data_IF_440795296232
#
_entry.id   IF_440795296232
#
_cell.length_a   1.000
_cell.length_b   1.000
_cell.length_c   1.000
_cell.angle_alpha   90.00
_cell.angle_beta   90.00
_cell.angle_gamma   90.00
#
_symmetry.space_group_name_H-M   'P 1'
#
loop_
_entity.id
_entity.type
_entity.pdbx_description
1 polymer ?
#
# COMPACT_ATOMS: atom_id res chain seq x y z
N UNK A 1 14.00 26.06 -0.28
CA UNK A 1 13.75 24.60 0.47
C UNK A 1 14.67 23.49 -0.35
N UNK A 2 15.48 23.07 0.70
CA UNK A 2 16.59 21.44 0.55
C UNK A 2 15.70 20.96 0.95
N UNK A 3 15.75 19.93 -0.25
CA UNK A 3 14.99 18.35 0.03
C UNK A 3 16.03 17.82 1.40
N UNK A 4 15.64 17.18 1.99
CA UNK A 4 15.96 16.05 3.25
C UNK A 4 16.22 14.84 2.56
N UNK A 5 17.66 14.03 2.83
CA UNK A 5 17.77 12.91 2.14
C UNK A 5 16.82 12.18 2.87
N UNK A 6 17.03 11.12 2.22
CA UNK A 6 15.60 9.96 1.75
C UNK A 6 13.95 10.25 1.46
N UNK A 7 13.84 11.55 1.02
CA UNK A 7 12.75 12.15 0.45
C UNK A 7 12.10 11.63 -0.79
N UNK A 8 13.34 10.91 -1.56
CA UNK A 8 12.89 10.40 -3.02
C UNK A 8 12.23 9.19 -2.51
N UNK A 9 12.66 7.75 -1.71
CA UNK A 9 11.48 6.99 -0.86
C UNK A 9 10.36 7.20 -1.02
N UNK A 10 9.83 8.85 -0.22
CA UNK A 10 8.52 9.59 0.87
C UNK A 10 8.14 10.10 -1.14
N UNK A 11 9.00 10.94 -1.65
CA UNK A 11 8.12 10.73 -2.76
C UNK A 11 7.64 9.68 -4.14
N UNK A 12 8.36 8.75 -4.15
CA UNK A 12 7.84 7.67 -4.72
C UNK A 12 6.90 7.04 -3.89
N UNK A 13 6.61 7.18 -2.77
CA UNK A 13 5.47 6.76 -2.05
C UNK A 13 3.88 8.11 -2.50
N UNK A 14 3.80 9.16 -2.52
CA UNK A 14 2.86 9.71 -2.40
C UNK A 14 2.70 9.67 -3.62
N UNK A 15 3.23 9.30 -5.10
CA UNK A 15 3.09 9.01 -6.30
C UNK A 15 2.49 7.42 -6.80
N UNK A 16 3.11 6.42 -5.69
CA UNK A 16 2.25 5.29 -5.56
C UNK A 16 0.60 5.22 -5.02
N UNK A 17 0.45 6.27 -4.34
CA UNK A 17 -0.80 6.14 -3.25
C UNK A 17 -1.54 6.92 -4.75
N UNK A 18 -1.25 8.27 -5.02
CA UNK A 18 -1.96 9.22 -6.04
C UNK A 18 -2.25 7.78 -7.32
N UNK A 19 -0.88 7.07 -7.57
CA UNK A 19 -1.16 6.29 -8.95
C UNK A 19 -2.49 5.06 -8.83
N UNK A 20 -2.55 4.61 -7.32
CA UNK A 20 -3.80 3.98 -6.95
C UNK A 20 -4.84 4.49 -6.95
N UNK A 21 -5.52 5.56 -6.70
CA UNK A 21 -6.54 6.43 -6.72
C UNK A 21 -6.91 6.72 -8.02
N UNK A 22 -5.92 7.01 -8.75
CA UNK A 22 -6.39 7.10 -10.34
C UNK A 22 -6.76 6.19 -10.76
N UNK A 23 -5.48 4.72 -10.68
CA UNK A 23 -5.69 3.68 -11.37
C UNK A 23 -7.33 2.76 -10.76
N UNK A 24 -7.76 3.09 -9.95
CA UNK A 24 -9.50 2.58 -8.79
C UNK A 24 -10.33 3.27 -10.23
N UNK A 25 -9.82 4.26 -10.44
CA UNK A 25 -11.01 5.00 -11.44
C UNK A 25 -11.44 4.46 -13.07
N UNK A 26 -9.95 4.60 -13.18
CA UNK A 26 -9.38 3.39 -14.97
C UNK A 26 -10.30 1.83 -14.88
N UNK A 27 -9.91 1.43 -13.56
CA UNK A 27 -10.89 0.33 -13.53
C UNK A 27 -11.80 -0.10 -13.52
N UNK A 28 -12.85 1.08 -13.68
CA UNK A 28 -14.30 1.08 -13.61
C UNK A 28 -14.72 0.06 -14.87
N UNK A 29 -14.58 0.54 -16.55
CA UNK A 29 -14.97 0.01 -16.88
C UNK A 29 -14.80 -1.43 -17.46
N UNK A 30 -13.73 -2.18 -16.38
CA UNK A 30 -13.89 -3.75 -16.30
C UNK A 30 -14.60 -4.35 -14.90
N UNK A 31 -15.07 -3.35 -14.80
CA UNK A 31 -15.18 -3.68 -13.05
C UNK A 31 -14.55 -4.06 -12.65
N UNK A 32 -13.34 -3.60 -12.21
CA UNK A 32 -12.02 -4.04 -11.59
C UNK A 32 -11.95 -2.85 -10.29
N UNK A 33 -11.14 -4.07 -9.33
CA UNK A 33 -11.03 -3.08 -8.38
C UNK A 33 -9.86 -2.78 -7.95
N UNK A 34 -9.30 -1.44 -7.33
CA UNK A 34 -7.80 -1.23 -6.95
C UNK A 34 -7.94 -0.30 -5.18
N UNK A 35 -7.06 -1.24 -4.88
CA UNK A 35 -7.14 -0.79 -3.25
C UNK A 35 -5.74 -0.85 -3.09
N UNK A 36 -5.50 0.55 -2.29
CA UNK A 36 -3.84 0.86 -2.00
C UNK A 36 -3.63 0.12 -0.63
N UNK A 37 -3.31 -0.26 -0.20
CA UNK A 37 -2.56 -0.68 0.85
C UNK A 37 -1.20 -0.04 1.92
N UNK A 38 -1.03 0.42 2.41
CA UNK A 38 -0.87 1.63 2.83
C UNK A 38 -0.03 1.18 4.46
N UNK A 39 0.82 0.28 5.03
CA UNK A 39 0.87 -0.47 6.27
C UNK A 39 2.31 0.46 6.94
N UNK A 40 2.17 0.20 8.21
CA UNK A 40 3.40 0.79 8.79
C UNK A 40 4.73 0.10 8.69
N UNK A 41 5.94 0.17 9.29
CA UNK A 41 6.96 -0.79 9.48
C UNK A 41 7.11 -1.86 9.49
N UNK A 42 7.17 -2.66 8.58
CA UNK A 42 7.01 -4.47 8.74
C UNK A 42 8.13 -4.43 8.80
N UNK A 43 8.42 -6.19 9.53
CA UNK A 43 9.55 -6.51 9.59
C UNK A 43 9.89 -8.06 8.28
N UNK A 44 10.36 -7.12 7.35
CA UNK A 44 10.64 -8.03 6.15
C UNK A 44 12.29 -7.62 5.81
N UNK A 45 12.79 -9.01 4.84
CA UNK A 45 14.16 -8.71 4.53
C UNK A 45 14.53 -7.38 3.70
N UNK A 46 13.53 -6.49 3.53
CA UNK A 46 14.08 -5.12 3.64
C UNK A 46 14.95 -4.93 4.74
N UNK A 47 15.03 -4.91 5.18
CA UNK A 47 15.95 -4.27 6.88
C UNK A 47 17.07 -5.69 7.18
N UNK A 48 18.06 -5.37 7.12
CA UNK A 48 18.70 -6.53 7.83
C UNK A 48 18.60 -6.75 9.09
N UNK A 49 17.81 -6.38 9.98
CA UNK A 49 17.21 -6.59 11.65
C UNK A 49 15.96 -6.48 11.85
N UNK A 50 15.18 -7.77 11.95
CA UNK A 50 13.61 -6.95 12.71
C UNK A 50 13.72 -6.27 13.92
N UNK A 51 12.54 -5.62 14.01
CA UNK A 51 12.61 -4.45 15.66
C UNK A 51 11.19 -5.06 16.20
N UNK A 52 11.59 -4.80 17.27
CA UNK A 52 10.36 -5.71 18.33
C UNK A 52 8.86 -5.13 18.41
N UNK A 53 8.60 -3.85 17.94
CA UNK A 53 7.65 -3.14 17.97
C UNK A 53 6.80 -3.01 16.29
N UNK A 54 7.40 -4.12 15.33
CA UNK A 54 6.86 -3.63 14.13
C UNK A 54 5.86 -4.90 13.33
N UNK A 55 4.99 -4.25 12.58
CA UNK A 55 4.25 -5.41 12.20
C UNK A 55 4.77 -6.78 11.33
N UNK A 56 4.33 -7.80 11.47
CA UNK A 56 4.66 -8.96 11.49
C UNK A 56 4.09 -9.11 9.83
N UNK A 57 4.92 -9.68 9.04
CA UNK A 57 4.36 -9.64 7.20
C UNK A 57 3.15 -9.82 7.12
N UNK A 58 2.53 -11.13 8.14
CA UNK A 58 1.37 -11.69 7.85
C UNK A 58 0.24 -10.45 8.26
N UNK A 59 0.57 -9.67 9.25
CA UNK A 59 -0.22 -8.63 9.64
C UNK A 59 -0.84 -7.62 8.35
N UNK A 60 0.15 -7.56 7.72
CA UNK A 60 -0.49 -6.68 6.17
C UNK A 60 -1.12 -7.81 5.18
N UNK A 61 -0.71 -9.03 5.16
CA UNK A 61 -0.96 -10.50 4.39
C UNK A 61 -2.52 -10.19 4.41
N UNK A 62 -3.20 -10.52 5.56
CA UNK A 62 -4.06 -10.59 6.23
C UNK A 62 -5.31 -9.24 5.89
N UNK A 63 -4.78 -8.03 6.12
CA UNK A 63 -5.24 -7.10 5.87
C UNK A 63 -5.57 -6.74 4.06
N UNK A 64 -4.67 -7.33 3.23
CA UNK A 64 -4.78 -7.44 1.59
C UNK A 64 -5.76 -8.66 1.43
N UNK A 65 -5.41 -9.89 2.01
CA UNK A 65 -6.92 -10.14 2.24
C UNK A 65 -8.08 -9.50 2.03
N UNK A 66 -8.15 -9.59 3.36
CA UNK A 66 -9.75 -8.47 3.85
C UNK A 66 -10.49 -7.89 2.92
N UNK A 67 -9.40 -6.75 2.14
CA UNK A 67 -9.64 -5.95 0.91
C UNK A 67 -10.20 -6.71 -0.32
N UNK A 68 -10.02 -8.14 -0.47
CA UNK A 68 -10.00 -9.10 -1.51
C UNK A 68 -11.28 -9.55 -1.40
N UNK A 69 -11.56 -9.75 -0.44
CA UNK A 69 -12.41 -10.81 0.01
C UNK A 69 -13.59 -10.10 0.80
N UNK A 70 -13.80 -8.24 0.65
CA UNK A 70 -14.41 -7.62 0.76
C UNK A 70 -15.85 -7.70 -0.42
N UNK A 71 -16.84 -7.52 0.13
CA UNK A 71 -17.99 -7.57 -0.87
C UNK A 71 -18.18 -6.92 -2.16
N UNK A 72 -18.02 -6.98 -2.78
CA UNK A 72 -18.59 -6.43 -4.79
C UNK A 72 -19.36 -5.41 -4.99
N UNK A 73 -19.40 -4.79 -3.81
CA UNK A 73 -20.50 -4.37 -4.38
C UNK A 73 -20.95 -2.92 -5.00
N UNK A 74 -19.44 -2.43 -4.48
CA UNK A 74 -18.68 -1.11 -5.71
C UNK A 74 -17.68 -1.73 -6.10
N UNK A 75 -16.49 -1.26 -7.29
CA UNK A 75 -15.64 -1.36 -8.12
C UNK A 75 -14.76 -0.21 -7.71
N UNK A 76 -15.00 0.48 -6.88
CA UNK A 76 -13.83 1.94 -6.60
C UNK A 76 -13.92 1.99 -4.69
#
# INVERSE_FOLDING_TARGET
RRPIDGSIYGATKWFAHGFGQNLAEEMKPWHGRCTTIAPGMVNTPFFDEAKPDKLDPQDVADAVLFAIEANQRNSV
#
